data_IF_191454265428
#
_entry.id   IF_191454265428
#
_cell.length_a   1.000
_cell.length_b   1.000
_cell.length_c   1.000
_cell.angle_alpha   90.00
_cell.angle_beta   90.00
_cell.angle_gamma   90.00
#
_symmetry.space_group_name_H-M   'P 1'
#
loop_
_entity.id
_entity.type
_entity.pdbx_description
1 polymer ?
#
# COMPACT_ATOMS: atom_id res chain seq x y z
N UNK A 1 -5.90 -23.07 5.19
CA UNK A 1 -6.04 -21.82 4.71
C UNK A 1 -6.79 -21.25 3.57
N UNK A 2 -7.31 -20.55 3.83
CA UNK A 2 -8.38 -20.22 2.07
C UNK A 2 -7.62 -18.88 1.78
N UNK A 3 -7.77 -18.60 0.82
CA UNK A 3 -7.19 -17.26 0.10
C UNK A 3 -7.42 -16.26 0.69
N UNK A 4 -9.35 -15.81 1.00
CA UNK A 4 -9.33 -14.25 1.55
C UNK A 4 -8.14 -14.97 3.41
N UNK A 5 -8.04 -15.78 3.88
CA UNK A 5 -7.47 -15.80 5.17
C UNK A 5 -5.66 -15.38 4.57
N UNK A 6 -5.34 -15.58 3.75
CA UNK A 6 -4.08 -15.42 3.11
C UNK A 6 -3.76 -14.25 2.87
N UNK A 7 -4.54 -13.54 1.99
CA UNK A 7 -5.01 -12.41 1.58
C UNK A 7 -5.09 -11.39 2.63
N UNK A 8 -5.52 -11.24 3.88
CA UNK A 8 -5.85 -11.20 5.21
C UNK A 8 -4.53 -10.99 5.66
N UNK A 9 -4.23 -12.06 6.16
CA UNK A 9 -2.87 -12.28 6.81
C UNK A 9 -1.89 -11.46 6.27
N UNK A 10 -1.49 -11.04 4.79
CA UNK A 10 -0.55 -10.89 4.15
C UNK A 10 -0.84 -9.34 4.29
N UNK A 11 -2.27 -8.59 4.47
CA UNK A 11 -2.50 -6.96 4.67
C UNK A 11 -2.02 -6.91 6.25
N UNK A 12 -2.38 -8.08 7.03
CA UNK A 12 -1.80 -7.56 7.98
C UNK A 12 -0.53 -7.82 8.64
N UNK A 13 0.01 -8.57 8.23
CA UNK A 13 1.53 -8.75 8.26
C UNK A 13 2.19 -7.20 7.97
N UNK A 14 2.30 -6.86 6.49
CA UNK A 14 2.67 -5.78 6.03
C UNK A 14 2.23 -4.28 6.89
N UNK A 15 0.28 -4.49 7.57
CA UNK A 15 0.60 -3.17 8.27
C UNK A 15 0.94 -3.04 9.68
N UNK A 16 1.48 -4.15 9.92
CA UNK A 16 2.18 -4.32 11.20
C UNK A 16 3.82 -3.80 11.60
N UNK A 17 4.07 -4.59 9.71
CA UNK A 17 5.69 -3.97 9.46
C UNK A 17 6.03 -2.68 9.30
N UNK A 18 4.83 -2.06 8.81
CA UNK A 18 4.87 -0.76 8.08
C UNK A 18 4.54 0.09 10.01
N UNK A 19 3.65 -0.47 10.43
CA UNK A 19 3.52 0.34 11.91
C UNK A 19 4.45 0.31 12.98
N UNK A 20 5.50 -0.68 12.85
CA UNK A 20 6.70 -0.84 13.74
C UNK A 20 7.58 0.14 13.30
N UNK A 21 7.48 0.36 11.74
CA UNK A 21 8.30 1.20 10.98
C UNK A 21 8.01 2.88 11.61
N UNK A 22 6.97 3.30 10.90
CA UNK A 22 6.61 5.08 11.76
C UNK A 22 6.86 4.93 13.12
N UNK A 23 6.91 4.16 14.36
CA UNK A 23 7.11 4.20 15.63
C UNK A 23 8.45 4.92 15.24
N UNK A 24 9.71 4.35 14.82
CA UNK A 24 11.40 5.05 15.13
C UNK A 24 11.43 5.60 14.18
N UNK A 25 10.50 5.86 12.95
CA UNK A 25 10.79 6.91 11.70
C UNK A 25 10.40 8.02 12.13
N UNK A 26 9.07 8.40 12.88
CA UNK A 26 8.20 9.67 13.58
C UNK A 26 8.97 10.28 14.59
N UNK A 27 9.73 9.00 15.44
CA UNK A 27 10.03 9.81 16.58
C UNK A 27 11.85 10.37 16.57
N UNK A 28 13.17 9.67 15.18
CA UNK A 28 14.44 10.02 14.84
C UNK A 28 14.53 10.17 13.50
N UNK A 29 13.62 9.55 12.67
CA UNK A 29 14.08 9.34 11.22
C UNK A 29 13.23 10.71 10.64
N UNK A 30 12.23 11.55 10.52
CA UNK A 30 11.95 12.40 10.08
C UNK A 30 12.26 13.38 10.32
N UNK A 31 13.04 14.05 10.82
CA UNK A 31 13.97 15.35 11.32
C UNK A 31 14.88 15.26 10.51
N UNK A 32 15.64 13.93 10.01
CA UNK A 32 16.62 13.86 9.32
C UNK A 32 16.34 13.63 7.59
N UNK A 33 14.83 13.52 7.63
CA UNK A 33 14.48 13.25 5.85
C UNK A 33 14.09 15.05 5.52
N UNK A 34 13.06 15.23 6.22
CA UNK A 34 12.34 16.95 6.64
C UNK A 34 12.92 17.60 7.59
N UNK A 35 13.50 19.08 7.16
CA UNK A 35 13.45 19.71 8.32
C UNK A 35 12.78 20.55 8.28
N UNK A 36 11.55 20.84 7.15
CA UNK A 36 10.42 21.44 7.72
C UNK A 36 9.32 20.71 8.84
N UNK A 37 9.94 19.27 8.76
CA UNK A 37 8.75 18.58 9.66
C UNK A 37 10.00 18.94 11.64
N UNK A 38 10.21 19.61 11.57
CA UNK A 38 11.05 20.17 13.16
C UNK A 38 10.15 21.06 13.32
N UNK A 39 9.43 20.79 14.87
CA UNK A 39 8.54 21.45 15.20
C UNK A 39 7.15 21.32 14.56
N UNK A 40 6.92 20.29 14.13
CA UNK A 40 5.26 20.12 13.32
C UNK A 40 4.78 18.96 14.13
N UNK A 41 5.08 19.14 15.42
CA UNK A 41 4.74 17.59 15.76
C UNK A 41 3.41 17.25 15.67
N UNK A 42 2.20 18.04 15.82
CA UNK A 42 0.78 17.56 15.58
C UNK A 42 0.42 17.23 14.43
N UNK A 43 1.12 17.49 13.54
CA UNK A 43 1.33 16.60 12.01
C UNK A 43 2.06 15.52 11.27
N UNK A 44 2.57 15.15 12.54
CA UNK A 44 3.56 13.80 12.87
C UNK A 44 2.38 12.35 12.86
N UNK A 45 1.43 12.55 13.34
CA UNK A 45 0.52 11.69 13.32
C UNK A 45 -0.39 11.22 12.29
N UNK A 46 -0.96 12.23 11.22
CA UNK A 46 -0.97 12.26 10.11
C UNK A 46 -0.09 11.64 9.33
N UNK A 47 0.79 11.44 9.03
CA UNK A 47 1.86 10.45 8.44
C UNK A 47 1.73 9.05 8.32
N UNK A 48 1.25 8.89 9.31
CA UNK A 48 1.10 7.40 10.33
C UNK A 48 0.81 6.22 8.37
N UNK A 49 -0.78 6.44 7.98
CA UNK A 49 -1.02 5.68 6.86
C UNK A 49 -0.10 5.79 5.95
N UNK A 50 0.40 6.66 5.30
CA UNK A 50 1.42 7.46 3.97
C UNK A 50 2.59 6.26 4.66
N UNK A 51 3.19 6.08 5.50
CA UNK A 51 4.53 5.64 5.94
C UNK A 51 4.11 4.02 6.41
N UNK A 52 2.84 3.52 6.82
CA UNK A 52 2.21 2.01 6.69
C UNK A 52 2.52 1.51 5.22
N UNK A 53 1.88 2.83 4.49
CA UNK A 53 1.29 1.79 3.32
C UNK A 53 2.56 2.25 2.26
N UNK A 54 3.45 2.81 2.54
CA UNK A 54 5.31 2.50 1.34
C UNK A 54 6.34 2.49 2.42
N UNK A 55 6.36 1.59 3.54
CA UNK A 55 7.36 1.59 4.57
C UNK A 55 8.34 1.11 4.13
N UNK A 56 8.50 0.28 2.87
CA UNK A 56 9.95 -0.07 2.60
C UNK A 56 10.86 1.36 1.73
N UNK A 57 9.90 2.06 0.73
CA UNK A 57 10.56 2.79 0.66
C UNK A 57 10.93 4.25 1.35
N UNK A 58 10.37 4.52 2.59
CA UNK A 58 10.49 4.99 3.75
C UNK A 58 12.26 4.45 4.46
N UNK A 59 12.12 2.92 4.61
CA UNK A 59 13.18 2.51 5.31
C UNK A 59 14.58 2.71 4.47
N UNK A 60 14.15 2.68 3.30
CA UNK A 60 15.68 2.72 1.91
C UNK A 60 15.92 4.14 1.88
N UNK A 61 14.95 5.11 1.78
CA UNK A 61 15.33 6.38 2.01
C UNK A 61 16.05 7.19 3.46
N UNK A 62 15.18 6.57 4.07
CA UNK A 62 16.20 6.80 5.62
C UNK A 62 17.23 6.51 6.05
N UNK A 63 17.62 4.69 5.55
CA UNK A 63 19.28 4.43 5.25
C UNK A 63 19.86 5.22 4.19
N UNK A 64 19.49 5.24 3.15
CA UNK A 64 20.39 6.37 2.37
C UNK A 64 21.02 7.96 3.16
N UNK A 65 19.56 8.24 3.49
CA UNK A 65 20.26 9.44 4.15
C UNK A 65 21.26 9.52 5.71
N UNK A 66 20.83 8.92 5.87
CA UNK A 66 21.71 8.32 7.47
C UNK A 66 23.00 7.69 7.25
N UNK A 67 23.16 6.91 6.10
CA UNK A 67 24.60 6.47 5.89
C UNK A 67 25.20 7.46 5.24
N UNK A 68 24.76 8.90 5.23
CA UNK A 68 25.76 10.18 4.35
C UNK A 68 25.35 9.67 2.58
N UNK A 69 24.81 8.44 2.30
CA UNK A 69 25.15 8.20 0.92
C UNK A 69 24.45 9.16 -0.56
N UNK A 70 24.17 9.92 0.14
CA UNK A 70 23.10 11.20 -0.74
C UNK A 70 23.91 11.59 -1.34
N UNK A 71 24.21 11.36 -2.91
CA UNK A 71 24.95 12.10 -3.88
C UNK A 71 24.13 13.62 -4.04
N UNK A 72 24.40 14.42 -3.33
CA UNK A 72 23.43 15.34 -4.32
C UNK A 72 23.93 16.45 -5.43
N UNK A 73 25.10 16.20 -5.56
CA UNK A 73 25.54 16.47 -6.94
C UNK A 73 25.30 15.75 -8.23
N UNK A 74 24.49 14.36 -7.93
CA UNK A 74 24.29 13.14 -9.31
C UNK A 74 22.77 13.87 -9.12
N UNK A 75 21.70 14.12 -8.23
CA UNK A 75 20.34 14.30 -7.92
C UNK A 75 19.91 15.05 -9.59
N UNK A 76 20.84 15.96 -10.28
CA UNK A 76 20.26 16.49 -11.27
C UNK A 76 20.60 15.53 -12.70
N UNK A 77 21.19 14.66 -12.43
CA UNK A 77 21.56 13.91 -13.39
C UNK A 77 20.87 12.96 -13.82
N UNK A 78 20.06 13.25 -15.10
CA UNK A 78 18.63 12.04 -15.50
C UNK A 78 18.94 10.38 -15.32
N UNK A 79 18.74 9.52 -14.46
CA UNK A 79 19.34 7.92 -14.41
C UNK A 79 18.90 7.43 -15.52
N UNK A 80 18.76 7.87 -16.20
CA UNK A 80 18.22 7.01 -17.58
C UNK A 80 18.92 5.15 -17.39
N UNK A 81 19.90 4.78 -16.65
CA UNK A 81 20.10 3.49 -16.81
C UNK A 81 19.31 2.50 -16.29
N UNK A 82 18.53 2.97 -15.66
CA UNK A 82 17.37 1.97 -15.10
C UNK A 82 16.01 1.91 -15.74
N UNK A 83 15.74 3.05 -16.75
CA UNK A 83 15.07 3.26 -17.01
C UNK A 83 13.94 1.86 -17.80
N UNK A 84 14.81 1.25 -18.68
CA UNK A 84 14.37 0.00 -19.36
C UNK A 84 13.95 -1.07 -18.73
N UNK A 85 14.13 -1.06 -17.37
CA UNK A 85 13.74 -2.16 -16.58
C UNK A 85 12.60 -1.61 -15.58
N UNK A 86 12.40 -0.44 -15.43
CA UNK A 86 10.71 -0.23 -15.10
C UNK A 86 10.04 0.03 -16.22
N UNK A 87 10.67 0.44 -16.83
CA UNK A 87 9.45 0.62 -18.43
C UNK A 87 9.05 -0.82 -19.18
N UNK A 88 10.00 -1.87 -18.86
CA UNK A 88 9.45 -3.75 -18.70
C UNK A 88 8.68 -3.89 -17.25
N UNK A 89 9.34 -3.59 -16.26
CA UNK A 89 8.21 -3.87 -14.83
C UNK A 89 7.20 -3.81 -15.25
N UNK A 90 7.03 -2.52 -15.46
CA UNK A 90 5.56 -1.76 -15.87
C UNK A 90 4.45 -2.93 -16.32
N UNK A 91 4.43 -3.13 -17.43
CA UNK A 91 3.50 -3.78 -18.06
C UNK A 91 3.29 -5.16 -17.80
N UNK A 92 4.91 -5.71 -17.21
CA UNK A 92 4.52 -7.35 -16.59
C UNK A 92 3.40 -7.00 -15.82
N UNK A 93 3.89 -6.32 -14.39
CA UNK A 93 3.11 -5.80 -13.13
C UNK A 93 1.63 -6.13 -13.54
N UNK A 94 1.48 -5.01 -14.18
CA UNK A 94 -0.35 -4.83 -14.98
C UNK A 94 -1.21 -5.86 -15.42
N UNK A 95 -0.31 -6.87 -16.32
CA UNK A 95 -1.07 -8.24 -16.76
C UNK A 95 -0.65 -8.88 -15.41
N UNK A 96 0.22 -9.58 -14.06
CA UNK A 96 0.11 -10.13 -13.32
C UNK A 96 -0.90 -9.51 -12.28
N UNK A 97 -1.33 -8.43 -11.99
CA UNK A 97 -1.97 -7.20 -11.50
C UNK A 97 -3.82 -7.87 -11.96
N UNK A 98 -3.88 -7.78 -13.49
CA UNK A 98 -5.21 -8.40 -13.90
C UNK A 98 -5.66 -9.41 -14.05
N UNK A 99 -4.68 -10.92 -14.72
CA UNK A 99 -4.76 -11.82 -13.92
C UNK A 99 -4.57 -12.22 -12.58
N UNK A 100 -4.20 -12.26 -11.38
CA UNK A 100 -3.93 -12.30 -10.08
C UNK A 100 -5.69 -11.82 -9.99
N UNK A 101 -6.00 -10.69 -10.10
CA UNK A 101 -7.66 -10.06 -10.01
C UNK A 101 -8.97 -10.83 -10.54
N UNK A 102 -8.79 -11.32 -11.60
CA UNK A 102 -9.44 -12.27 -12.54
C UNK A 102 -9.46 -13.63 -11.81
N UNK A 103 -8.28 -14.04 -11.04
CA UNK A 103 -8.26 -15.36 -10.33
C UNK A 103 -8.58 -15.30 -9.08
N UNK A 104 -8.80 -14.08 -8.65
CA UNK A 104 -9.14 -13.83 -7.08
C UNK A 104 -10.81 -13.28 -7.01
N UNK A 105 -11.47 -13.06 -8.82
CA UNK A 105 -13.23 -12.85 -9.12
C UNK A 105 -13.62 -13.99 -7.88
N UNK A 106 -15.04 -13.47 -7.20
CA UNK A 106 -15.80 -13.64 -6.05
C UNK A 106 -16.45 -14.67 -6.90
N UNK A 107 -16.85 -15.55 -6.88
CA UNK A 107 -17.66 -16.07 -7.10
C UNK A 107 -19.33 -15.94 -6.48
N UNK A 108 -20.04 -15.06 -6.74
CA UNK A 108 -21.63 -15.18 -6.29
C UNK A 108 -21.85 -16.64 -5.60
N UNK A 109 -22.01 -17.10 -4.42
CA UNK A 109 -22.69 -18.27 -3.72
C UNK A 109 -23.82 -18.81 -4.78
N UNK A 110 -24.22 -19.87 -5.55
CA UNK A 110 -24.81 -20.40 -6.67
C UNK A 110 -26.17 -21.06 -5.39
N UNK A 111 -25.40 -21.61 -4.34
CA UNK A 111 -26.57 -22.38 -3.19
C UNK A 111 -27.50 -21.11 -2.40
N UNK A 112 -27.08 -20.04 -2.70
CA UNK A 112 -28.60 -19.08 -2.22
C UNK A 112 -29.72 -19.08 -2.44
N UNK A 113 -30.65 -19.69 -2.48
CA UNK A 113 -31.71 -19.82 -2.93
C UNK A 113 -32.41 -18.36 -2.86
N UNK A 114 -33.01 -17.65 -3.98
CA UNK A 114 -33.01 -15.98 -4.41
C UNK A 114 -34.68 -16.14 -3.05
N UNK A 115 -34.47 -15.52 -2.00
CA UNK A 115 -35.69 -15.24 -1.03
C UNK A 115 -36.26 -13.86 -1.29
N UNK A 116 -37.12 -13.94 -1.73
CA UNK A 116 -37.72 -12.61 -2.27
C UNK A 116 -38.68 -11.75 -1.27
N UNK A 117 -37.85 -10.50 -1.03
CA UNK A 117 -38.24 -9.68 0.02
C UNK A 117 -39.73 -8.87 0.22
N UNK A 118 -40.07 -8.83 -0.93
CA UNK A 118 -41.61 -7.84 -0.92
C UNK A 118 -42.31 -8.82 -2.47
N UNK A 119 -43.46 -9.10 -1.90
CA UNK A 119 -44.50 -9.56 -2.69
C UNK A 119 -44.68 -8.56 -3.90
N UNK A 120 -45.11 -8.90 -5.17
CA UNK A 120 -45.52 -7.60 -6.57
C UNK A 120 -46.76 -6.89 -5.99
N UNK A 121 -46.43 -5.43 -6.65
CA UNK A 121 -47.25 -4.63 -5.95
C UNK A 121 -49.07 -5.16 -6.88
N UNK A 122 -49.70 -5.58 -6.32
CA UNK A 122 -50.62 -6.19 -6.79
C UNK A 122 -51.62 -7.31 -5.62
N UNK A 123 -50.64 -8.34 -4.95
CA UNK A 123 -50.78 -9.22 -4.26
C UNK A 123 -51.07 -8.85 -2.47
N UNK A 124 -50.58 -7.72 -1.73
CA UNK A 124 -50.44 -7.72 -0.65
C UNK A 124 -52.10 -7.21 -0.03
N UNK A 125 -52.87 -7.81 -0.49
CA UNK A 125 -54.68 -7.33 -0.26
C UNK A 125 -55.75 -8.29 -1.13
N UNK A 126 -55.42 -9.70 -0.55
CA UNK A 126 -56.34 -10.52 -0.39
C UNK A 126 -56.16 -11.50 0.72
#
# INVERSE_FOLDING_TARGET
MSQAEAILLLVKLWGAAGALVALPFLAFGIDRVDEDARGAYVFRPLLVPGIVMVWPFVLWRWYVLATGRDAWPERYRPRRSNHRWVALAMPVAIVVIIGAGLSVRQTWPSDISPERLAPPPGEASQ
#
